data_IF_566123869087
#
_entry.id   IF_566123869087
#
_cell.length_a   1.000
_cell.length_b   1.000
_cell.length_c   1.000
_cell.angle_alpha   90.00
_cell.angle_beta   90.00
_cell.angle_gamma   90.00
#
_symmetry.space_group_name_H-M   'P 1'
#
loop_
_entity.id
_entity.type
_entity.pdbx_description
1 polymer ?
#
# COMPACT_ATOMS: atom_id res chain seq x y z
N UNK A 1 -6.03 21.95 -10.99
CA UNK A 1 -5.38 20.85 -10.71
C UNK A 1 -5.44 20.54 -9.29
N UNK A 2 -6.40 19.32 -8.67
CA UNK A 2 -6.17 19.56 -7.02
C UNK A 2 -5.08 18.08 -6.88
N UNK A 3 -4.59 18.56 -5.85
CA UNK A 3 -3.31 17.79 -5.40
C UNK A 3 -3.80 16.12 -5.08
N UNK A 4 -4.74 15.28 -4.88
CA UNK A 4 -5.41 14.40 -5.03
C UNK A 4 -5.68 13.72 -6.20
N UNK A 5 -5.96 14.55 -7.30
CA UNK A 5 -5.90 13.93 -8.56
C UNK A 5 -4.20 13.51 -9.15
N UNK A 6 -3.43 13.78 -8.95
CA UNK A 6 -1.78 13.77 -9.23
C UNK A 6 -1.45 12.42 -8.33
N UNK A 7 -1.96 12.89 -6.66
CA UNK A 7 -1.63 11.34 -6.03
C UNK A 7 -2.42 9.87 -6.92
N UNK A 8 -3.43 10.37 -7.07
CA UNK A 8 -4.45 9.10 -8.23
C UNK A 8 -3.73 8.62 -9.35
N UNK A 9 -3.03 9.99 -9.67
CA UNK A 9 -2.91 9.83 -11.21
C UNK A 9 -2.26 7.70 -11.35
N UNK A 10 -1.91 7.70 -12.33
CA UNK A 10 -1.70 6.00 -13.26
C UNK A 10 0.30 5.83 -12.62
N UNK A 11 0.42 6.90 -13.23
CA UNK A 11 1.88 7.26 -12.95
C UNK A 11 2.57 7.69 -11.83
N UNK A 12 1.74 8.26 -10.36
CA UNK A 12 2.23 8.02 -8.73
C UNK A 12 2.24 6.82 -8.34
N UNK A 13 0.59 6.51 -9.06
CA UNK A 13 0.09 4.59 -7.69
C UNK A 13 1.22 3.50 -8.58
N UNK A 14 1.19 3.76 -9.94
CA UNK A 14 2.29 2.82 -9.95
C UNK A 14 3.61 3.15 -9.43
N UNK A 15 4.33 4.06 -9.68
CA UNK A 15 5.76 4.77 -8.65
C UNK A 15 5.66 4.37 -7.15
N UNK A 16 4.98 4.61 -6.56
CA UNK A 16 4.53 3.94 -5.16
C UNK A 16 4.54 2.41 -5.01
N UNK A 17 3.75 1.77 -5.80
CA UNK A 17 3.78 0.25 -5.88
C UNK A 17 4.81 -0.22 -6.24
N UNK A 18 5.67 0.10 -7.36
CA UNK A 18 7.05 -0.49 -7.57
C UNK A 18 8.08 -0.19 -6.37
N UNK A 19 7.99 1.31 -5.74
CA UNK A 19 8.62 1.60 -4.19
C UNK A 19 8.12 0.07 -3.51
N UNK A 20 6.95 0.28 -2.76
CA UNK A 20 7.01 -0.91 -2.31
C UNK A 20 7.09 -2.21 -2.30
N UNK A 21 7.22 -2.81 -3.88
CA UNK A 21 7.86 -4.03 -4.12
C UNK A 21 8.88 -4.35 -4.00
N UNK A 22 10.10 -3.07 -3.82
CA UNK A 22 11.56 -3.13 -4.03
C UNK A 22 11.97 -2.86 -2.65
N UNK A 23 11.26 -2.22 -1.38
CA UNK A 23 11.24 -2.09 -0.02
C UNK A 23 10.73 -3.18 0.46
N UNK A 24 9.78 -3.92 0.02
CA UNK A 24 9.67 -5.30 1.27
C UNK A 24 9.84 -6.49 0.36
N UNK A 25 10.64 -6.16 -0.51
CA UNK A 25 11.15 -7.59 -1.54
C UNK A 25 11.81 -9.07 -0.72
N UNK A 26 11.77 -8.63 0.42
CA UNK A 26 12.50 -9.91 1.20
C UNK A 26 11.61 -9.92 2.43
N UNK A 27 10.43 -9.82 2.38
CA UNK A 27 9.31 -9.72 3.28
C UNK A 27 8.91 -11.19 3.10
N UNK A 28 8.59 -12.23 4.32
CA UNK A 28 7.97 -13.29 4.50
C UNK A 28 6.72 -13.85 2.98
N UNK A 29 6.71 -14.98 2.35
CA UNK A 29 5.61 -15.02 1.21
C UNK A 29 3.92 -14.65 1.55
N UNK A 30 4.09 -15.04 3.19
CA UNK A 30 2.73 -14.95 3.65
C UNK A 30 2.66 -13.56 4.11
N UNK A 31 3.09 -12.70 3.89
CA UNK A 31 3.23 -11.11 4.37
C UNK A 31 1.94 -10.39 3.22
N UNK A 32 1.24 -9.57 3.21
CA UNK A 32 0.19 -9.18 2.53
C UNK A 32 0.53 -8.32 1.14
N UNK A 33 1.80 -8.14 1.05
CA UNK A 33 2.68 -7.20 0.23
C UNK A 33 2.50 -8.26 -1.15
N UNK A 34 2.67 -9.59 -1.16
CA UNK A 34 2.45 -10.44 -2.15
C UNK A 34 0.93 -11.19 -2.44
N UNK A 35 0.23 -10.78 -1.60
CA UNK A 35 -0.96 -10.84 -2.18
C UNK A 35 -1.23 -9.44 -2.73
N UNK A 36 -0.81 -7.91 -2.47
CA UNK A 36 -0.93 -6.86 -3.25
C UNK A 36 -0.69 -7.21 -4.72
N UNK A 37 0.67 -7.56 -4.66
CA UNK A 37 1.22 -8.20 -6.03
C UNK A 37 1.13 -8.58 -6.74
N UNK A 38 -0.22 -9.84 -6.31
CA UNK A 38 -0.22 -10.66 -7.41
C UNK A 38 -1.67 -10.18 -8.19
N UNK A 39 -2.57 -9.40 -6.84
CA UNK A 39 -3.62 -8.84 -7.20
C UNK A 39 -3.79 -7.39 -7.89
N UNK A 40 -2.67 -6.73 -8.59
CA UNK A 40 -2.16 -5.24 -8.37
C UNK A 40 -3.46 -4.37 -9.40
N UNK A 41 -3.22 -5.39 -10.35
CA UNK A 41 -4.35 -5.00 -11.65
C UNK A 41 -5.76 -4.49 -11.25
N UNK A 42 -6.23 -5.83 -10.73
CA UNK A 42 -7.52 -5.36 -10.17
C UNK A 42 -7.87 -4.16 -8.65
N UNK A 43 -7.05 -4.06 -8.00
CA UNK A 43 -6.61 -3.26 -6.81
C UNK A 43 -6.49 -2.05 -7.42
N UNK A 44 -5.55 -1.40 -8.00
CA UNK A 44 -5.06 -0.63 -8.39
C UNK A 44 -6.35 0.77 -8.97
N UNK A 45 -7.28 0.35 -9.91
CA UNK A 45 -8.57 1.20 -10.24
C UNK A 45 -9.47 0.98 -9.19
N UNK A 46 -9.83 0.21 -8.27
CA UNK A 46 -10.50 0.84 -7.42
C UNK A 46 -9.67 1.65 -6.38
N UNK A 47 -8.46 1.47 -5.60
CA UNK A 47 -7.67 2.18 -5.16
C UNK A 47 -7.55 3.72 -5.55
N UNK A 48 -8.00 3.99 -6.89
CA UNK A 48 -7.64 5.25 -7.96
C UNK A 48 -9.31 6.09 -7.37
N UNK A 49 -9.95 5.16 -7.89
CA UNK A 49 -10.97 5.86 -7.54
C UNK A 49 -11.97 6.14 -6.24
N UNK A 50 -11.31 4.73 -5.19
CA UNK A 50 -11.63 5.22 -3.84
C UNK A 50 -11.17 6.85 -3.08
N UNK A 51 -9.88 7.00 -3.58
CA UNK A 51 -8.70 8.35 -3.44
C UNK A 51 -9.59 9.71 -4.51
N UNK A 52 -10.02 9.48 -5.36
CA UNK A 52 -10.67 10.49 -5.86
C UNK A 52 -12.14 10.75 -5.36
N UNK A 53 -12.38 9.35 -5.00
CA UNK A 53 -14.19 9.59 -4.72
C UNK A 53 -13.60 10.33 -2.72
N UNK A 54 -12.80 10.44 -2.46
CA UNK A 54 -12.59 10.46 -1.05
C UNK A 54 -13.10 9.45 -0.11
N UNK A 55 -13.19 8.08 -0.09
CA UNK A 55 -13.64 7.17 0.15
C UNK A 55 -13.17 5.71 0.91
N UNK A 56 -11.29 6.32 0.60
CA UNK A 56 -10.73 5.66 1.30
C UNK A 56 -9.89 5.78 2.34
N UNK A 57 -10.11 4.05 3.35
CA UNK A 57 -9.51 4.41 4.85
C UNK A 57 -8.60 3.37 4.79
N UNK A 58 -7.35 4.14 5.58
CA UNK A 58 -6.55 3.42 6.06
C UNK A 58 -6.87 2.07 7.31
N UNK A 59 -6.11 0.80 6.79
CA UNK A 59 -5.99 0.01 7.69
C UNK A 59 -5.43 0.29 9.17
N UNK A 60 -6.12 -0.49 10.34
CA UNK A 60 -5.26 -0.45 11.31
C UNK A 60 -3.86 -0.22 11.51
N UNK A 61 -2.54 0.20 12.02
CA UNK A 61 -1.33 -0.28 11.66
C UNK A 61 -1.31 -1.41 13.15
N UNK A 62 -0.64 -2.49 12.34
CA UNK A 62 -0.31 -3.49 13.02
C UNK A 62 1.01 -3.11 13.91
N UNK A 63 0.99 -3.74 15.28
CA UNK A 63 2.26 -3.59 16.58
C UNK A 63 2.51 -4.99 16.21
N UNK A 64 4.27 -5.33 16.22
CA UNK A 64 4.51 -6.41 16.43
C UNK A 64 5.53 -6.15 17.52
N UNK A 65 5.34 -6.76 18.85
CA UNK A 65 6.21 -6.50 19.72
C UNK A 65 7.05 -7.74 19.64
N UNK A 66 8.78 -7.57 20.15
CA UNK A 66 9.72 -8.71 20.55
C UNK A 66 10.35 -8.25 21.87
N UNK A 67 11.21 -9.04 22.44
CA UNK A 67 11.57 -9.02 23.25
C UNK A 67 12.45 -7.33 23.85
N UNK A 68 12.79 -6.85 23.23
CA UNK A 68 13.71 -5.45 23.26
C UNK A 68 13.09 -4.50 22.01
N UNK A 69 12.42 -4.72 21.02
CA UNK A 69 11.97 -4.16 19.96
C UNK A 69 10.43 -3.81 19.76
N UNK A 70 10.04 -3.47 19.19
CA UNK A 70 8.73 -3.07 18.72
C UNK A 70 8.60 -2.18 17.24
N UNK A 71 8.14 -3.46 16.11
CA UNK A 71 8.04 -3.12 14.79
C UNK A 71 6.47 -2.47 14.86
N UNK A 72 6.18 -1.05 14.27
CA UNK A 72 4.79 -0.76 13.57
C UNK A 72 5.16 -1.15 12.17
N UNK A 73 3.57 -1.63 11.61
CA UNK A 73 3.77 -1.75 10.41
C UNK A 73 1.98 -1.95 9.67
N UNK A 74 2.42 -0.74 8.32
CA UNK A 74 1.71 -0.44 7.97
C UNK A 74 1.43 -1.40 6.76
N UNK A 75 -0.42 -1.69 6.81
CA UNK A 75 -0.65 -2.42 5.52
C UNK A 75 -0.32 -2.19 4.40
N UNK A 76 0.12 -2.97 3.42
CA UNK A 76 0.95 -2.64 1.78
C UNK A 76 0.57 -1.69 1.01
N UNK A 77 -0.76 -1.78 1.25
CA UNK A 77 -1.80 -0.70 0.49
C UNK A 77 -1.65 0.75 1.26
N UNK A 78 -1.60 0.62 2.62
CA UNK A 78 -0.92 1.71 3.24
C UNK A 78 0.38 2.24 3.40
N UNK A 79 1.10 2.16 2.84
CA UNK A 79 2.52 2.14 2.98
C UNK A 79 3.54 2.98 2.47
#
# INVERSE_FOLDING_TARGET
MQLIEQVASDEIIEQAFSWLCLKRKEHSPNNDVWNLRRHWQTIKPNLQKQLLDGTYQFSPQQEIRFETDTIELWASLDA
#
